data_IF_040555541418
#
_entry.id   IF_040555541418
#
_cell.length_a   1.000
_cell.length_b   1.000
_cell.length_c   1.000
_cell.angle_alpha   90.00
_cell.angle_beta   90.00
_cell.angle_gamma   90.00
#
_symmetry.space_group_name_H-M   'P 1'
#
loop_
_entity.id
_entity.type
_entity.pdbx_description
1 polymer ?
#
# COMPACT_ATOMS: atom_id res chain seq x y z
N UNK A 1 10.85 1.22 13.93
CA UNK A 1 10.86 -0.17 13.22
C UNK A 1 10.14 0.14 12.38
N UNK A 2 10.77 -0.40 10.99
CA UNK A 2 10.55 -0.49 9.59
C UNK A 2 9.25 -1.39 9.56
N UNK A 3 8.18 -0.94 8.35
CA UNK A 3 7.30 -1.95 8.41
C UNK A 3 7.31 -1.31 6.81
N UNK A 4 7.33 -2.96 6.35
CA UNK A 4 7.65 -2.68 4.75
C UNK A 4 5.79 -2.76 4.45
N UNK A 5 5.13 -1.83 3.18
CA UNK A 5 4.12 -2.51 2.86
C UNK A 5 4.30 -2.12 1.12
N UNK A 6 3.40 -3.33 0.64
CA UNK A 6 3.53 -3.55 -0.60
C UNK A 6 1.97 -3.12 -1.38
N UNK A 7 2.11 -2.51 -2.35
CA UNK A 7 1.19 -1.41 -2.86
C UNK A 7 0.71 -2.56 -4.20
N UNK A 8 -0.22 -2.21 -4.13
CA UNK A 8 -1.04 -3.06 -5.22
C UNK A 8 -2.48 -2.94 -6.23
N UNK A 9 -2.39 -2.73 -7.02
CA UNK A 9 -3.99 -2.62 -7.88
C UNK A 9 -4.82 -3.70 -7.59
N UNK A 10 -5.57 -4.26 -7.75
CA UNK A 10 -6.46 -4.89 -7.35
C UNK A 10 -7.98 -5.30 -8.58
N UNK A 11 -7.96 -3.65 -8.85
CA UNK A 11 -9.32 -3.73 -10.34
C UNK A 11 -8.29 -2.32 -10.33
N UNK A 12 -9.14 -1.64 -11.88
CA UNK A 12 -8.75 -0.08 -12.38
C UNK A 12 -8.86 0.52 -11.06
N UNK A 13 -10.12 0.44 -10.38
CA UNK A 13 -10.12 1.72 -9.12
C UNK A 13 -9.76 0.92 -7.58
N UNK A 14 -9.33 0.12 -7.57
CA UNK A 14 -9.27 -0.87 -6.44
C UNK A 14 -8.10 -0.91 -6.21
N UNK A 15 -7.65 -0.94 -4.50
CA UNK A 15 -5.70 -0.90 -4.10
C UNK A 15 -5.78 -1.83 -3.13
N UNK A 16 -5.00 -2.74 -3.03
CA UNK A 16 -4.61 -3.02 -2.02
C UNK A 16 -3.78 -3.01 -1.34
N UNK A 17 -3.37 -3.01 0.43
CA UNK A 17 -1.92 -2.53 0.51
C UNK A 17 -1.53 -4.19 1.24
N UNK A 18 -0.51 -4.66 1.51
CA UNK A 18 0.05 -6.12 2.40
C UNK A 18 1.00 -5.15 3.47
N UNK A 19 0.49 -5.17 4.75
CA UNK A 19 1.60 -4.75 5.50
C UNK A 19 2.39 -6.15 6.15
N UNK A 20 3.26 -5.90 6.20
CA UNK A 20 4.06 -6.92 6.79
C UNK A 20 4.67 -6.33 7.88
N UNK A 21 4.23 -6.84 9.44
CA UNK A 21 3.91 -6.67 10.42
C UNK A 21 4.34 -7.84 11.52
N UNK A 22 5.23 -7.59 12.71
CA UNK A 22 5.93 -8.66 13.26
C UNK A 22 4.85 -9.67 13.92
N UNK A 23 3.82 -9.86 13.71
CA UNK A 23 2.65 -10.60 14.61
C UNK A 23 2.01 -11.00 13.20
N UNK A 24 2.21 -10.90 11.98
CA UNK A 24 2.16 -11.78 10.99
C UNK A 24 1.36 -10.59 9.79
N UNK A 25 1.35 -10.93 8.76
CA UNK A 25 0.69 -9.47 7.49
C UNK A 25 -0.60 -9.40 7.86
N UNK A 26 -1.01 -8.00 7.31
CA UNK A 26 -2.63 -7.77 7.38
C UNK A 26 -2.54 -6.85 6.20
N UNK A 27 -3.72 -6.87 5.44
CA UNK A 27 -3.89 -5.72 4.42
C UNK A 27 -5.16 -4.78 4.76
N UNK A 28 -5.35 -3.99 3.97
CA UNK A 28 -6.53 -2.73 3.36
C UNK A 28 -6.65 -2.52 2.30
N UNK A 29 -7.80 -2.41 2.25
CA UNK A 29 -7.94 -1.87 0.61
C UNK A 29 -8.61 -0.19 0.88
N UNK A 30 -8.41 0.75 -0.83
CA UNK A 30 -8.45 1.46 -0.88
C UNK A 30 -8.98 1.89 -2.26
N UNK A 31 -9.66 3.15 -2.79
CA UNK A 31 -10.29 3.25 -3.94
C UNK A 31 -9.91 4.09 -4.85
N UNK A 32 -8.63 4.78 -3.93
CA UNK A 32 -8.16 6.02 -4.70
C UNK A 32 -6.35 6.28 -4.27
N UNK A 33 -5.43 5.99 -5.23
CA UNK A 33 -3.99 5.78 -4.90
C UNK A 33 -4.01 7.35 -3.74
N UNK A 34 -4.06 8.13 -3.60
CA UNK A 34 -4.18 9.43 -2.84
C UNK A 34 -4.17 8.91 -1.38
N UNK A 35 -5.00 8.30 -1.45
CA UNK A 35 -5.75 7.94 0.06
C UNK A 35 -5.09 6.21 1.14
N UNK A 36 -3.81 5.80 0.05
CA UNK A 36 -3.27 4.67 0.14
C UNK A 36 -2.31 5.46 2.09
N UNK A 37 -1.31 5.95 1.76
CA UNK A 37 -0.58 6.55 2.68
C UNK A 37 -1.47 6.85 4.07
N UNK A 38 -2.72 7.85 4.11
CA UNK A 38 -3.30 7.90 5.09
C UNK A 38 -4.14 6.55 5.73
N UNK A 39 -4.64 5.67 5.12
CA UNK A 39 -5.55 4.44 5.11
C UNK A 39 -4.47 3.16 5.64
N UNK A 40 -2.44 2.94 5.01
CA UNK A 40 -1.91 2.37 5.67
C UNK A 40 -1.85 3.06 7.09
N UNK A 41 -0.83 4.38 6.91
CA UNK A 41 -1.04 5.11 8.74
C UNK A 41 -2.11 4.87 9.78
N UNK A 42 -3.15 4.33 8.99
CA UNK A 42 -4.62 4.50 10.07
C UNK A 42 -4.47 2.88 10.89
N UNK A 43 -4.13 2.02 9.74
CA UNK A 43 -4.26 0.76 10.23
C UNK A 43 -3.11 -0.01 10.62
N UNK A 44 -1.80 0.67 10.70
CA UNK A 44 -0.75 0.56 11.38
C UNK A 44 -1.16 0.72 12.47
N UNK A 45 -1.60 1.79 12.85
CA UNK A 45 -1.86 2.17 14.19
C UNK A 45 -3.32 1.60 15.26
N UNK A 46 -4.19 1.20 14.14
CA UNK A 46 -5.20 0.05 14.70
C UNK A 46 -4.60 -0.92 14.93
N UNK A 47 -3.97 -1.65 14.58
CA UNK A 47 -2.91 -2.38 14.42
C UNK A 47 -2.21 -3.02 15.90
N UNK A 48 -1.41 -2.18 15.90
CA UNK A 48 0.05 -2.06 15.84
C UNK A 48 0.31 -1.51 17.60
N UNK A 49 -1.14 -0.41 17.11
CA UNK A 49 -0.75 0.40 18.57
C UNK A 49 -0.59 2.20 18.18
N UNK A 50 0.38 2.88 19.51
CA UNK A 50 1.32 3.59 19.13
C UNK A 50 2.49 3.12 19.34
N UNK A 51 3.86 3.56 18.17
CA UNK A 51 4.95 3.40 18.62
C UNK A 51 5.73 3.94 17.40
N UNK A 52 7.02 4.05 16.98
CA UNK A 52 7.94 4.56 16.22
C UNK A 52 8.04 3.98 15.12
N UNK A 53 6.92 3.91 13.94
CA UNK A 53 6.58 2.97 13.03
C UNK A 53 7.16 4.06 11.83
N UNK A 54 7.83 3.39 11.28
CA UNK A 54 8.36 3.98 9.96
C UNK A 54 8.30 3.45 9.19
N UNK A 55 7.00 3.69 7.53
CA UNK A 55 5.87 3.20 6.65
C UNK A 55 7.02 3.63 5.36
N UNK A 56 7.06 2.18 4.60
CA UNK A 56 7.74 1.85 3.10
C UNK A 56 6.82 1.23 2.47
N UNK A 57 6.64 2.01 1.73
CA UNK A 57 5.57 1.77 0.62
C UNK A 57 6.26 1.32 -0.24
N UNK A 58 6.22 0.03 -1.27
CA UNK A 58 6.95 -0.39 -2.34
C UNK A 58 5.80 -0.90 -3.30
N UNK A 59 6.39 -1.01 -4.74
CA UNK A 59 5.34 -1.67 -5.60
C UNK A 59 5.44 -3.43 -5.57
N UNK A 60 4.87 -3.91 -6.81
CA UNK A 60 5.22 -5.46 -7.19
C UNK A 60 6.97 -5.15 -7.18
N UNK A 61 7.38 -4.40 -8.11
CA UNK A 61 9.21 -4.49 -8.19
C UNK A 61 9.66 -4.47 -6.85
N UNK A 62 9.29 -4.42 -5.50
CA UNK A 62 9.77 -3.76 -4.65
C UNK A 62 10.85 -2.31 -4.19
N UNK A 63 10.75 -1.54 -5.50
CA UNK A 63 10.69 -0.55 -5.56
C UNK A 63 9.73 0.36 -4.56
N UNK A 64 10.47 1.24 -4.66
CA UNK A 64 9.52 3.27 -3.92
C UNK A 64 8.27 3.26 -4.33
N UNK A 65 7.03 3.15 -3.51
CA UNK A 65 5.58 3.11 -4.36
C UNK A 65 5.51 4.96 -3.67
N UNK A 66 4.91 5.71 -5.37
CA UNK A 66 4.48 7.36 -4.56
C UNK A 66 3.03 6.99 -5.76
N UNK A 67 2.23 8.36 -5.34
CA UNK A 67 0.57 8.39 -6.35
C UNK A 67 1.27 8.32 -7.60
N UNK A 68 2.39 9.13 -7.92
CA UNK A 68 2.39 9.47 -9.19
C UNK A 68 3.11 8.28 -10.02
N UNK A 69 3.36 7.02 -9.43
CA UNK A 69 3.90 5.86 -10.03
C UNK A 69 2.32 4.58 -9.96
N UNK A 70 1.33 5.21 -9.59
CA UNK A 70 0.37 3.98 -9.33
C UNK A 70 -0.02 3.59 -10.79
N UNK A 71 -0.36 4.97 -11.59
CA UNK A 71 -1.05 4.68 -13.12
C UNK A 71 0.53 3.45 -14.00
N UNK A 72 1.29 3.86 -13.77
CA UNK A 72 2.93 3.43 -14.37
C UNK A 72 2.38 1.59 -13.98
N UNK A 73 2.15 1.40 -12.47
CA UNK A 73 2.28 0.32 -11.96
C UNK A 73 0.74 -0.53 -12.26
N UNK A 74 -0.46 0.17 -12.89
CA UNK A 74 -1.69 -0.20 -12.96
C UNK A 74 -1.40 -0.49 -14.53
N UNK A 75 -0.95 0.20 -15.15
CA UNK A 75 -1.02 -0.45 -16.51
C UNK A 75 -0.03 -1.61 -17.02
N UNK A 76 1.27 -1.31 -16.19
CA UNK A 76 2.59 -2.93 -16.10
C UNK A 76 1.33 -3.82 -15.45
N UNK A 77 0.89 -4.18 -14.63
CA UNK A 77 0.07 -4.96 -14.48
C UNK A 77 -1.17 -5.64 -14.84
N UNK A 78 -1.38 -4.15 -15.91
CA UNK A 78 -2.70 -5.03 -17.01
C UNK A 78 -4.13 -4.28 -16.17
N UNK A 79 -4.04 -3.25 -15.09
CA UNK A 79 -5.61 -2.73 -14.63
C UNK A 79 -6.00 -1.73 -14.97
N UNK A 80 -5.37 -0.75 -15.81
CA UNK A 80 -5.93 0.30 -16.61
C UNK A 80 -7.44 0.17 -17.27
N UNK A 81 -8.14 0.60 -16.94
CA UNK A 81 -9.47 0.85 -17.66
C UNK A 81 -9.14 1.43 -18.88
N UNK A 82 -9.30 1.20 -19.89
CA UNK A 82 -9.25 1.73 -21.52
C UNK A 82 -10.29 2.24 -21.55
#
# INVERSE_FOLDING_TARGET
MRIRVEVFPIESTRWITVIEAPRGPFSTETLRPEDIEADVKASVRGVLGKGPFEIELVDDLGQSWTVASADAQSRRLGFDAG
#
